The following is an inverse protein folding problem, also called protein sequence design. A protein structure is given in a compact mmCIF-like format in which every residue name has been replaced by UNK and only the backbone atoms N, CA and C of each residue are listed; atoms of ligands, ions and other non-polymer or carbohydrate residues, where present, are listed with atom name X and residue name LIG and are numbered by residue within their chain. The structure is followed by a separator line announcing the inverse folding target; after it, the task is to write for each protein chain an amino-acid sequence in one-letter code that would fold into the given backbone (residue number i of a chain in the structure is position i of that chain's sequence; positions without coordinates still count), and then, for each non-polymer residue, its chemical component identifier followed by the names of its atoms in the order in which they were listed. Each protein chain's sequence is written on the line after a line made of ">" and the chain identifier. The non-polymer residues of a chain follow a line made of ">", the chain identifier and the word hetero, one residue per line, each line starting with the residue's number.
data_IF_842476229081
#
_entry.id   IF_842476229081
#
_cell.length_a   1.000
_cell.length_b   1.000
_cell.length_c   1.000
_cell.angle_alpha   90.00
_cell.angle_beta   90.00
_cell.angle_gamma   90.00
#
_symmetry.space_group_name_H-M   'P 1'
#
loop_
_entity.id
_entity.type
_entity.pdbx_description
1 polymer ?
#
# COMPACT_ATOMS: atom_id res chain seq x y z
N UNK A 1 -11.20 31.54 20.14
CA UNK A 1 -11.43 29.83 21.27
C UNK A 1 -11.49 28.96 20.52
N UNK A 2 -10.70 28.28 20.23
CA UNK A 2 -10.72 27.33 19.03
C UNK A 2 -11.46 25.88 20.24
N UNK A 3 -12.25 25.34 19.79
CA UNK A 3 -12.55 23.59 20.76
C UNK A 3 -11.85 22.60 20.21
N UNK A 4 -11.54 21.42 20.91
CA UNK A 4 -10.44 20.21 20.65
C UNK A 4 -11.78 19.53 20.23
N UNK A 5 -12.02 18.89 18.98
CA UNK A 5 -12.78 17.87 18.40
C UNK A 5 -12.58 16.66 19.17
N UNK A 6 -13.44 16.48 20.65
CA UNK A 6 -13.32 15.12 21.02
C UNK A 6 -13.58 13.59 20.13
N UNK A 7 -12.79 12.80 20.20
CA UNK A 7 -12.57 11.24 19.81
C UNK A 7 -13.23 10.30 20.42
N UNK A 8 -14.59 10.27 20.09
CA UNK A 8 -15.10 9.28 21.08
C UNK A 8 -14.90 7.29 20.98
N UNK A 9 -13.44 7.32 21.08
CA UNK A 9 -13.60 5.81 21.52
C UNK A 9 -12.38 5.15 22.37
N UNK A 10 -12.64 5.52 23.20
CA UNK A 10 -12.19 5.06 24.43
C UNK A 10 -13.49 4.15 25.69
N UNK A 11 -13.58 3.23 24.77
CA UNK A 11 -14.14 2.40 26.46
C UNK A 11 -13.29 2.02 27.56
N UNK A 12 -13.39 2.38 28.74
CA UNK A 12 -12.59 2.21 29.91
C UNK A 12 -13.06 0.26 30.06
N UNK A 13 -11.99 -0.55 30.37
CA UNK A 13 -12.15 -1.79 30.12
C UNK A 13 -12.64 -2.07 31.80
N UNK A 14 -13.00 -2.93 32.20
CA UNK A 14 -13.78 -3.47 33.23
C UNK A 14 -12.57 -3.76 34.69
N UNK A 15 -12.47 -3.00 35.92
CA UNK A 15 -11.39 -3.49 36.74
C UNK A 15 -12.09 -4.83 37.05
N UNK A 16 -11.24 -5.73 37.71
CA UNK A 16 -10.39 -7.05 38.74
C UNK A 16 -10.49 -8.31 38.20
N UNK A 17 -9.33 -8.99 38.53
CA UNK A 17 -9.16 -9.81 38.98
C UNK A 17 -7.56 -9.84 39.50
N UNK A 18 -6.93 -9.74 40.73
CA UNK A 18 -5.57 -10.07 40.93
C UNK A 18 -5.11 -11.54 41.11
N UNK A 19 -4.33 -12.36 40.30
CA UNK A 19 -3.22 -13.49 40.65
C UNK A 19 -2.95 -14.02 39.07
N UNK A 20 -1.68 -13.88 38.85
CA UNK A 20 -1.15 -14.61 38.16
C UNK A 20 0.55 -13.37 37.97
N UNK A 21 1.70 -13.21 38.36
CA UNK A 21 2.70 -12.69 38.39
C UNK A 21 3.55 -13.90 37.62
N UNK A 22 3.52 -13.73 36.20
CA UNK A 22 4.57 -14.49 35.84
C UNK A 22 5.64 -13.10 35.11
N UNK A 23 6.77 -14.29 36.00
CA UNK A 23 8.28 -12.83 35.67
C UNK A 23 8.93 -12.92 34.28
N UNK A 24 8.20 -12.91 33.67
CA UNK A 24 8.98 -12.76 32.42
C UNK A 24 8.73 -11.32 31.66
N UNK A 25 9.44 -10.15 31.37
CA UNK A 25 9.23 -8.91 30.83
C UNK A 25 9.54 -9.55 29.47
N UNK A 26 8.00 -9.76 28.57
CA UNK A 26 7.65 -9.94 27.17
C UNK A 26 7.96 -8.32 26.88
N UNK A 27 9.23 -8.36 26.17
CA UNK A 27 9.99 -7.41 26.18
C UNK A 27 9.04 -7.11 24.59
N UNK A 28 7.94 -6.52 24.27
CA UNK A 28 7.36 -5.81 23.03
C UNK A 28 8.76 -4.90 22.64
N UNK A 29 9.07 -5.33 21.37
CA UNK A 29 9.77 -4.37 20.86
C UNK A 29 8.70 -3.68 20.09
N UNK A 30 8.40 -2.36 20.61
CA UNK A 30 7.99 -1.41 19.59
C UNK A 30 8.82 -1.74 18.21
N UNK A 31 8.29 -2.50 17.14
CA UNK A 31 8.09 -2.09 16.03
C UNK A 31 8.33 -0.67 15.60
N UNK A 32 9.04 0.42 15.27
CA UNK A 32 9.06 1.74 14.80
C UNK A 32 8.21 1.20 13.55
N UNK A 33 7.04 1.69 13.56
CA UNK A 33 6.53 2.05 12.46
C UNK A 33 7.02 3.14 11.31
N UNK A 34 7.07 2.88 10.14
CA UNK A 34 7.90 3.68 9.19
C UNK A 34 6.73 4.59 8.14
N UNK A 35 7.46 5.70 8.03
CA UNK A 35 6.33 6.78 7.45
C UNK A 35 7.80 7.16 5.77
N UNK A 36 6.98 7.12 4.88
CA UNK A 36 7.90 7.79 3.96
C UNK A 36 7.27 8.85 3.01
N UNK A 37 7.66 9.57 2.49
CA UNK A 37 7.41 10.64 1.84
C UNK A 37 7.33 10.32 0.18
N UNK A 38 7.03 11.21 -0.68
CA UNK A 38 7.18 10.95 -1.68
C UNK A 38 8.56 10.95 -2.45
N UNK A 39 9.24 11.55 -1.68
CA UNK A 39 11.36 11.32 -2.56
C UNK A 39 11.77 10.05 -2.06
N UNK A 40 11.08 9.53 -0.29
CA UNK A 40 11.54 8.16 -0.49
C UNK A 40 11.01 7.24 -1.18
N UNK A 41 9.66 7.17 -1.80
CA UNK A 41 9.17 6.64 -2.32
C UNK A 41 9.88 5.98 -3.36
N UNK A 42 10.22 7.29 -4.25
CA UNK A 42 11.09 7.57 -5.63
C UNK A 42 12.10 6.79 -5.59
N UNK A 43 13.43 6.57 -4.52
CA UNK A 43 14.14 6.25 -4.01
C UNK A 43 13.90 4.39 -3.77
N UNK A 44 12.61 4.14 -3.77
CA UNK A 44 12.40 2.55 -3.44
C UNK A 44 11.98 2.03 -5.08
N UNK A 45 10.50 3.33 -5.43
CA UNK A 45 9.74 2.42 -6.70
C UNK A 45 10.69 3.10 -7.95
N UNK A 46 10.53 2.41 -9.29
CA UNK A 46 11.39 3.07 -10.58
C UNK A 46 10.08 4.10 -10.91
N UNK A 47 9.15 4.02 -11.10
CA UNK A 47 7.90 4.34 -11.38
C UNK A 47 7.92 6.39 -11.15
N UNK A 48 7.58 6.75 -11.88
CA UNK A 48 7.61 8.12 -12.04
C UNK A 48 6.25 9.02 -12.48
N UNK A 49 5.71 10.02 -12.51
CA UNK A 49 5.05 11.06 -13.54
C UNK A 49 4.55 10.92 -15.01
N UNK A 50 3.82 10.22 -15.79
CA UNK A 50 2.21 10.29 -14.19
C UNK A 50 1.86 8.79 -13.83
N UNK A 51 2.68 7.67 -14.02
CA UNK A 51 2.52 6.57 -13.49
C UNK A 51 2.84 6.60 -11.88
N UNK A 52 3.55 6.87 -11.28
CA UNK A 52 3.66 7.35 -9.80
C UNK A 52 2.32 7.59 -9.55
N UNK A 53 1.64 6.39 -8.64
CA UNK A 53 0.18 6.40 -7.52
C UNK A 53 0.17 6.55 -6.29
N UNK A 54 1.49 6.65 -6.19
CA UNK A 54 1.31 6.75 -4.42
C UNK A 54 2.46 8.01 -3.62
N UNK A 55 1.32 8.49 -2.79
CA UNK A 55 2.26 10.07 -2.45
C UNK A 55 2.40 9.67 -0.70
N UNK A 56 2.77 8.82 -0.31
CA UNK A 56 2.79 9.05 1.20
C UNK A 56 2.53 7.22 1.54
N UNK A 57 3.50 6.99 2.35
CA UNK A 57 3.48 5.43 3.53
C UNK A 57 3.48 6.20 5.16
N UNK A 58 2.14 5.72 5.20
CA UNK A 58 1.83 5.87 6.75
C UNK A 58 2.06 4.63 7.70
N UNK A 59 2.43 3.90 7.02
CA UNK A 59 3.04 2.60 7.98
C UNK A 59 3.60 1.73 6.88
N UNK A 60 4.93 1.33 7.70
CA UNK A 60 5.55 0.06 6.78
C UNK A 60 6.49 -0.93 7.69
N UNK A 61 6.18 -2.01 7.59
CA UNK A 61 7.21 -2.88 7.76
C UNK A 61 7.33 -3.65 6.65
N UNK A 62 8.86 -3.74 6.78
CA UNK A 62 9.61 -4.26 5.83
C UNK A 62 9.57 -5.69 5.02
N UNK A 63 8.84 -5.94 3.82
CA UNK A 63 9.05 -7.93 3.60
C UNK A 63 7.49 -8.27 4.60
N UNK A 64 6.77 -7.49 5.02
CA UNK A 64 5.56 -7.97 5.65
C UNK A 64 4.23 -6.97 4.98
N UNK A 65 4.24 -5.98 5.48
CA UNK A 65 2.87 -5.52 5.25
C UNK A 65 3.56 -3.74 4.66
N UNK A 66 2.24 -3.01 3.98
CA UNK A 66 2.63 -1.39 3.95
C UNK A 66 1.17 -0.72 3.84
N UNK A 67 1.03 0.32 4.10
CA UNK A 67 -0.25 1.27 4.14
C UNK A 67 0.31 2.52 3.80
N UNK A 68 -0.65 3.06 2.80
CA UNK A 68 -0.34 4.11 1.14
C UNK A 68 -1.49 4.96 1.27
N UNK A 69 -1.21 5.86 0.91
CA UNK A 69 -2.23 6.71 0.69
C UNK A 69 -1.98 7.64 -1.22
N UNK A 70 -2.94 7.60 -1.93
CA UNK A 70 -3.39 7.84 -3.06
C UNK A 70 -4.27 9.16 -2.94
N UNK A 71 -3.64 10.61 -3.29
CA UNK A 71 -4.66 11.53 -3.22
C UNK A 71 -5.55 11.81 -4.56
N UNK A 72 -6.65 11.37 -4.49
CA UNK A 72 -6.99 11.63 -6.23
C UNK A 72 -7.38 12.81 -6.47
N UNK A 73 -7.06 13.74 -7.07
CA UNK A 73 -6.90 14.81 -7.32
C UNK A 73 -7.77 15.21 -9.16
N UNK A 74 -8.63 16.16 -8.84
CA UNK A 74 -8.75 16.49 -10.69
C UNK A 74 -8.38 16.84 -11.68
N UNK A 75 -6.87 17.05 -11.10
CA UNK A 75 -5.68 17.15 -12.30
C UNK A 75 -5.54 15.65 -12.46
N UNK A 76 -5.27 14.69 -12.30
CA UNK A 76 -5.22 13.55 -12.70
C UNK A 76 -5.10 13.45 -14.51
N UNK A 77 -4.32 13.69 -15.44
CA UNK A 77 -4.50 12.93 -16.31
C UNK A 77 -5.30 12.27 -16.90
N UNK A 78 -5.93 11.03 -16.30
CA UNK A 78 -6.78 9.77 -16.58
C UNK A 78 -8.19 10.37 -16.82
N UNK A 79 -8.29 11.85 -16.04
CA UNK A 79 -9.88 12.07 -15.85
C UNK A 79 -10.02 13.09 -17.28
N UNK A 80 -9.69 13.18 -18.02
CA UNK A 80 -9.71 13.79 -19.13
C UNK A 80 -10.57 12.78 -20.54
N UNK A 81 -10.19 11.56 -20.17
CA UNK A 81 -10.73 10.95 -20.81
C UNK A 81 -11.64 9.42 -20.50
N UNK A 82 -11.47 9.27 -18.80
CA UNK A 82 -12.21 8.65 -18.11
C UNK A 82 -12.80 9.19 -17.51
N UNK A 83 -14.07 9.33 -17.20
CA UNK A 83 -14.76 10.29 -18.56
C UNK A 83 -15.33 11.30 -19.00
N UNK A 84 -15.19 11.97 -19.84
CA UNK A 84 -16.03 13.09 -19.90
C UNK A 84 -17.10 13.29 -19.14
N UNK A 85 -17.18 14.38 -18.63
CA UNK A 85 -18.34 15.00 -17.49
C UNK A 85 -18.90 13.80 -16.60
N UNK A 86 -18.04 12.82 -16.47
CA UNK A 86 -18.31 11.80 -15.29
C UNK A 86 -16.96 11.20 -14.53
N UNK A 87 -16.13 12.09 -14.07
CA UNK A 87 -14.71 11.71 -13.83
C UNK A 87 -14.77 10.59 -12.67
N UNK A 88 -14.03 9.20 -13.04
CA UNK A 88 -14.03 8.29 -12.30
C UNK A 88 -12.96 7.54 -12.43
N UNK A 89 -11.75 7.43 -11.17
CA UNK A 89 -10.68 6.80 -11.34
C UNK A 89 -10.61 5.59 -11.90
N UNK A 90 -9.98 5.23 -13.39
CA UNK A 90 -9.84 3.88 -13.42
C UNK A 90 -9.98 2.48 -12.48
N UNK A 91 -10.29 1.13 -13.10
CA UNK A 91 -9.79 0.88 -12.04
C UNK A 91 -8.75 -0.28 -11.89
N UNK A 92 -8.34 -0.20 -13.20
CA UNK A 92 -6.50 -0.83 -13.72
C UNK A 92 -5.64 0.21 -12.87
N UNK A 93 -5.82 1.94 -12.62
CA UNK A 93 -5.29 2.73 -12.07
C UNK A 93 -5.02 2.21 -10.71
N UNK A 94 -6.61 1.84 -10.02
CA UNK A 94 -6.82 1.72 -8.65
C UNK A 94 -5.96 0.28 -8.47
N UNK A 95 -6.05 -0.82 -9.14
CA UNK A 95 -5.26 -2.17 -9.19
C UNK A 95 -3.47 -1.18 -9.07
N UNK A 96 -3.31 -0.80 -9.85
CA UNK A 96 -1.65 0.36 -9.86
C UNK A 96 -1.41 0.43 -8.71
N UNK A 97 -2.33 1.70 -8.23
CA UNK A 97 -2.06 2.04 -6.84
C UNK A 97 -1.74 1.49 -5.84
N UNK A 98 -2.52 0.47 -5.55
CA UNK A 98 -2.42 -1.02 -4.81
C UNK A 98 -1.36 -1.25 -5.07
N UNK A 99 -1.00 -1.96 -6.32
CA UNK A 99 0.47 -2.73 -6.46
C UNK A 99 1.49 -2.25 -5.74
N UNK A 100 1.20 -0.59 -6.24
CA UNK A 100 2.67 -0.07 -5.88
C UNK A 100 2.83 0.10 -4.17
N UNK A 101 1.98 0.56 -3.47
CA UNK A 101 2.07 0.10 -2.63
C UNK A 101 2.86 -0.85 -1.82
N UNK A 102 2.28 -2.09 -2.28
CA UNK A 102 2.89 -3.30 -2.26
C UNK A 102 4.48 -3.88 -2.64
N UNK A 103 4.85 -2.96 -3.61
CA UNK A 103 5.46 -2.98 -4.60
C UNK A 103 6.55 -2.09 -3.21
N UNK A 104 6.39 -1.08 -2.71
CA UNK A 104 7.01 -0.31 -1.84
C UNK A 104 7.73 -1.36 -0.38
N UNK A 105 6.97 -2.17 -0.11
CA UNK A 105 7.22 -3.67 1.08
C UNK A 105 8.10 -4.48 0.29
N UNK A 106 7.95 -4.75 -0.72
CA UNK A 106 8.69 -5.89 -1.67
C UNK A 106 10.23 -5.12 -1.46
N UNK A 107 10.68 -3.89 -2.09
CA UNK A 107 11.61 -3.07 -2.69
C UNK A 107 12.52 -2.76 -1.41
N UNK A 108 11.48 -2.13 -0.53
CA UNK A 108 12.56 -1.79 0.57
C UNK A 108 13.85 -1.91 1.09
N UNK A 109 13.84 -3.80 1.36
CA UNK A 109 15.49 -4.23 1.59
C UNK A 109 15.88 -3.75 0.55
N UNK A 110 17.59 -3.29 1.00
CA UNK A 110 18.39 -2.58 0.14
C UNK A 110 18.91 -3.75 -1.16
N UNK A 111 19.12 -5.02 -1.15
CA UNK A 111 18.80 -6.45 -2.11
C UNK A 111 17.91 -6.26 -3.20
N UNK A 112 16.38 -5.36 -2.87
CA UNK A 112 15.83 -5.21 -3.97
C UNK A 112 15.63 -3.96 -4.64
N UNK A 113 16.55 -3.09 -4.00
CA UNK A 113 16.48 -1.48 -5.26
C UNK A 113 16.63 -1.86 -5.98
N UNK A 114 16.54 -0.70 -6.77
CA UNK A 114 16.71 -0.84 -8.43
C UNK A 114 16.01 -2.04 -9.27
N UNK A 115 15.48 -3.32 -8.86
CA UNK A 115 14.87 -4.42 -9.64
C UNK A 115 13.15 -3.24 -9.62
N UNK A 116 13.08 -4.35 -11.00
CA UNK A 116 12.21 -3.47 -11.69
C UNK A 116 10.97 -4.67 -11.13
N UNK A 117 9.70 -3.97 -10.38
CA UNK A 117 8.56 -5.06 -10.16
C UNK A 117 7.54 -5.41 -11.73
N UNK A 118 7.34 -6.58 -12.06
CA UNK A 118 6.38 -7.07 -13.11
C UNK A 118 5.55 -7.51 -12.97
N UNK A 119 4.25 -6.85 -13.04
CA UNK A 119 3.26 -8.03 -12.83
C UNK A 119 3.49 -9.30 -13.34
N UNK A 120 3.24 -10.63 -12.99
CA UNK A 120 2.82 -11.70 -13.45
C UNK A 120 1.28 -12.59 -13.01
N UNK A 121 0.36 -11.75 -12.53
CA UNK A 121 -0.51 -11.94 -12.58
C UNK A 121 -1.34 -11.48 -11.43
N UNK A 122 -3.08 -11.30 -11.53
CA UNK A 122 -4.02 -10.47 -10.59
C UNK A 122 -4.73 -11.27 -10.30
N UNK A 123 -5.11 -11.85 -9.22
CA UNK A 123 -6.26 -12.96 -8.50
C UNK A 123 -7.14 -12.04 -8.07
N UNK A 124 -8.67 -12.44 -7.84
CA UNK A 124 -9.44 -12.08 -6.79
C UNK A 124 -9.95 -10.32 -6.88
N UNK A 125 -9.53 -9.40 -8.20
CA UNK A 125 -9.76 -8.00 -8.42
C UNK A 125 -11.18 -8.07 -8.37
N UNK A 126 -11.58 -7.42 -7.07
CA UNK A 126 -12.96 -7.03 -7.02
C UNK A 126 -13.02 -5.26 -6.70
N UNK A 127 -13.97 -4.83 -7.60
CA UNK A 127 -14.84 -2.84 -7.33
C UNK A 127 -15.83 -2.99 -6.69
N UNK A 128 -15.69 -2.49 -5.44
CA UNK A 128 -17.00 -2.17 -4.62
C UNK A 128 -17.98 -0.95 -5.41
N UNK A 129 -16.85 0.22 -5.24
CA UNK A 129 -17.55 1.43 -5.40
C UNK A 129 -16.76 2.26 -6.06
N UNK A 130 -17.02 3.63 -6.98
CA UNK A 130 -15.81 4.02 -7.84
C UNK A 130 -15.24 5.08 -7.15
N UNK A 131 -13.69 4.88 -7.19
CA UNK A 131 -13.42 6.22 -6.41
C UNK A 131 -13.59 7.69 -7.53
N UNK A 132 -13.46 8.73 -6.89
CA UNK A 132 -13.75 9.53 -7.29
C UNK A 132 -12.82 11.20 -7.06
N UNK A 133 -12.49 11.97 -8.64
CA UNK A 133 -11.68 13.25 -7.62
C UNK A 133 -12.29 14.28 -6.34
N UNK A 134 -11.45 13.84 -5.08
CA UNK A 134 -11.11 14.70 -4.00
C UNK A 134 -11.11 13.44 -2.93
N UNK A 135 -11.21 12.38 -3.38
CA UNK A 135 -11.06 11.32 -2.19
C UNK A 135 -9.90 10.64 -2.29
N UNK A 136 -9.78 10.42 -1.31
CA UNK A 136 -8.00 10.31 -0.30
C UNK A 136 -8.25 8.28 -0.20
N UNK A 137 -7.70 8.06 -0.85
CA UNK A 137 -7.60 6.00 -1.22
C UNK A 137 -6.42 5.87 -0.41
N UNK A 138 -6.91 5.38 0.57
CA UNK A 138 -5.62 4.45 1.61
C UNK A 138 -5.64 2.96 1.18
N UNK A 139 -4.17 2.16 0.87
CA UNK A 139 -4.39 0.74 0.29
C UNK A 139 -3.74 0.01 1.80
N UNK A 140 -4.34 -0.95 2.17
CA UNK A 140 -3.39 -1.92 3.28
C UNK A 140 -2.66 -2.97 2.02
N UNK A 141 -1.42 -3.42 1.64
CA UNK A 141 -0.80 -4.38 1.33
C UNK A 141 0.11 -5.28 1.82
N UNK A 142 -0.38 -6.06 2.06
CA UNK A 142 -0.05 -7.41 2.89
C UNK A 142 1.01 -8.38 2.05
N UNK A 143 2.27 -8.81 2.36
CA UNK A 143 3.17 -10.06 2.05
C UNK A 143 2.47 -10.73 1.70
N UNK A 144 2.21 -12.38 1.16
CA UNK A 144 1.44 -13.06 1.25
C UNK A 144 2.76 -14.66 1.45
N UNK A 145 3.38 -14.19 0.53
CA UNK A 145 4.47 -15.22 -0.18
C UNK A 145 5.63 -14.53 -0.75
N UNK A 146 6.69 -15.10 -0.68
CA UNK A 146 7.91 -14.77 -1.31
C UNK A 146 8.78 -16.02 -1.31
N UNK A 147 9.22 -16.53 -2.90
CA UNK A 147 9.94 -17.53 -3.78
C UNK A 147 11.04 -16.87 -4.62
N UNK A 148 11.78 -16.42 -3.82
CA UNK A 148 13.23 -15.81 -4.76
C UNK A 148 12.79 -14.03 -5.00
N UNK A 149 12.60 -14.18 -6.54
CA UNK A 149 12.21 -12.67 -6.68
C UNK A 149 10.78 -12.86 -7.31
N UNK A 150 9.86 -13.36 -7.10
CA UNK A 150 8.78 -13.88 -6.82
C UNK A 150 7.36 -13.41 -5.48
N UNK A 151 6.86 -12.44 -5.89
CA UNK A 151 5.99 -12.38 -4.33
C UNK A 151 4.61 -12.19 -4.71
N UNK A 152 3.68 -12.83 -3.85
CA UNK A 152 2.25 -12.67 -3.57
C UNK A 152 1.89 -11.44 -2.88
N UNK A 153 1.25 -10.74 -3.13
CA UNK A 153 0.49 -9.65 -1.94
C UNK A 153 -0.67 -9.36 -2.02
N UNK A 154 -1.53 -9.65 -1.31
CA UNK A 154 -2.63 -9.14 -1.06
C UNK A 154 -2.90 -7.70 -0.28
N UNK A 155 -3.96 -6.89 -1.63
CA UNK A 155 -4.34 -5.73 -0.82
C UNK A 155 -5.84 -5.60 -1.05
N UNK A 156 -5.80 -3.97 -0.07
CA UNK A 156 -7.29 -3.52 -0.09
C UNK A 156 -7.42 -2.56 0.02
N UNK A 157 -7.98 -1.37 -0.64
CA UNK A 157 -8.46 0.04 -0.40
C UNK A 157 -9.51 0.23 0.00
N UNK A 158 -9.39 1.60 0.61
CA UNK A 158 -10.87 2.07 1.20
C UNK A 158 -10.53 3.62 1.24
N UNK A 159 -11.72 4.45 1.17
CA UNK A 159 -11.74 6.07 1.26
C UNK A 159 -12.47 5.90 2.45
N UNK A 160 -12.22 7.36 3.52
CA UNK A 160 -13.15 7.26 4.46
C UNK A 160 -13.58 6.24 5.31
N UNK A 161 -12.62 5.11 5.56
CA UNK A 161 -12.99 3.88 5.60
C UNK A 161 -13.86 3.12 4.77
N UNK A 162 -14.79 3.61 3.89
CA UNK A 162 -15.32 2.84 3.08
C UNK A 162 -14.75 2.13 2.33
N UNK A 163 -14.94 0.68 1.73
CA UNK A 163 -14.23 -0.35 1.53
C UNK A 163 -14.44 -0.37 -0.16
N UNK A 164 -13.41 -0.03 -1.11
CA UNK A 164 -13.24 0.61 -2.29
C UNK A 164 -13.18 -0.44 -3.71
N UNK A 165 -11.91 -1.64 -3.53
CA UNK A 165 -11.42 -2.53 -4.17
C UNK A 165 -10.56 -3.81 -3.02
N UNK A 166 -10.11 -4.78 -4.18
CA UNK A 166 -9.54 -5.78 -3.43
C UNK A 166 -8.56 -6.51 -4.45
N UNK A 167 -7.36 -6.75 -4.09
CA UNK A 167 -6.85 -8.02 -4.96
C UNK A 167 -5.51 -8.68 -4.44
N UNK A 168 -5.58 -9.64 -5.32
CA UNK A 168 -3.79 -10.71 -5.09
C UNK A 168 -3.16 -10.16 -6.33
N UNK A 169 -2.24 -9.48 -6.10
CA UNK A 169 -0.65 -8.90 -7.06
C UNK A 169 -0.31 -10.17 -7.31
N UNK A 170 0.60 -10.62 -8.26
CA UNK A 170 1.88 -11.49 -7.95
C UNK A 170 2.78 -10.69 -8.86
N UNK A 171 4.01 -10.53 -8.40
CA UNK A 171 5.11 -9.89 -8.79
C UNK A 171 5.80 -10.77 -9.01
N UNK A 172 6.93 -10.92 -10.22
CA UNK A 172 8.90 -10.91 -10.42
C UNK A 172 9.29 -9.47 -10.50
N UNK A 173 10.46 -9.41 -9.24
CA UNK A 173 11.16 -8.48 -9.43
C UNK A 173 12.17 -8.84 -10.74
N UNK A 174 12.34 -7.79 -11.91
CA UNK A 174 13.59 -8.29 -12.79
C UNK A 174 14.72 -7.07 -12.63
N UNK A 175 15.50 -8.23 -12.37
CA UNK A 175 17.05 -7.29 -12.87
C UNK A 175 17.24 -6.59 -14.02
N UNK A 176 17.33 -5.33 -14.17
CA UNK A 176 16.98 -4.69 -15.79
C UNK A 176 18.88 -4.96 -16.09
N UNK A 177 19.67 -4.84 -15.47
CA UNK A 177 21.40 -5.79 -15.56
C UNK A 177 20.97 -7.34 -16.42
N UNK A 178 19.93 -8.18 -16.31
CA UNK A 178 20.75 -9.04 -16.55
C UNK A 178 19.34 -9.42 -18.13
N UNK A 179 20.59 -9.77 -18.90
CA UNK A 179 20.30 -9.97 -20.45
C UNK A 179 19.05 -11.16 -20.71
N UNK A 180 18.36 -11.00 -21.73
CA UNK A 180 17.25 -12.02 -22.05
C UNK A 180 18.00 -13.50 -22.17
N UNK A 181 19.29 -13.44 -22.58
CA UNK A 181 19.84 -15.34 -22.30
C UNK A 181 20.14 -15.90 -20.49
N UNK A 182 19.83 -15.64 -19.69
CA UNK A 182 19.59 -16.06 -18.38
C UNK A 182 18.81 -16.48 -18.07
N UNK A 183 17.58 -16.74 -19.20
CA UNK A 183 16.18 -17.40 -18.76
C UNK A 183 16.38 -18.43 -19.42
N UNK A 184 16.98 -19.67 -18.93
CA UNK A 184 16.92 -21.10 -18.94
C UNK A 184 16.55 -21.74 -17.86
#
# INVERSE_FOLDING_TARGET
>A
IMNPLFYPWRNPLPASDSHIIDKNPVIFKEETLMELNVEEIMEILPHRYPMLLVDKITELVPMDYAVGVKSVTMNEPFFQGHFPGHPVMPGALICEAMAQVGGVALQYPEENRGLIPLFTGMDHVRFRSPVLPGDQMVTKAVIKKIIGRMGKVHCECSVEGVHKAEADFLFYLLDPNEGPEDKK
#
